data_IF_605685566595
#
_entry.id   IF_605685566595
#
_cell.length_a   1.000
_cell.length_b   1.000
_cell.length_c   1.000
_cell.angle_alpha   90.00
_cell.angle_beta   90.00
_cell.angle_gamma   90.00
#
_symmetry.space_group_name_H-M   'P 1'
#
loop_
_entity.id
_entity.type
_entity.pdbx_description
1 polymer ?
#
# COMPACT_ATOMS: atom_id res chain seq x y z
N UNK A 1 18.21 13.16 28.11
CA UNK A 1 18.02 14.13 26.69
C UNK A 1 19.86 13.68 26.57
N UNK A 2 20.45 13.63 27.67
CA UNK A 2 21.78 13.51 27.80
C UNK A 2 22.28 12.27 27.15
N UNK A 3 21.59 11.09 27.83
CA UNK A 3 22.01 9.94 27.01
C UNK A 3 22.22 9.32 25.57
N UNK A 4 21.21 10.43 24.64
CA UNK A 4 20.86 10.07 23.25
C UNK A 4 21.69 10.43 22.30
N UNK A 5 22.21 11.73 22.81
CA UNK A 5 23.01 12.27 22.58
C UNK A 5 24.83 11.54 22.55
N UNK A 6 25.28 11.15 23.60
CA UNK A 6 26.66 10.82 23.87
C UNK A 6 26.44 9.28 23.46
N UNK A 7 25.56 8.37 23.45
CA UNK A 7 25.27 7.46 22.48
C UNK A 7 25.37 7.22 20.84
N UNK A 8 24.47 8.35 19.76
CA UNK A 8 24.74 8.76 18.76
C UNK A 8 26.02 9.63 18.55
N UNK A 9 27.33 10.15 19.19
CA UNK A 9 28.50 9.95 19.12
C UNK A 9 29.04 9.26 19.21
N UNK A 10 29.25 8.31 20.44
CA UNK A 10 29.77 7.17 19.94
C UNK A 10 29.48 6.03 19.09
N UNK A 11 28.53 6.34 18.54
CA UNK A 11 28.40 5.34 17.61
C UNK A 11 29.13 5.69 16.23
N UNK A 12 28.84 7.44 16.07
CA UNK A 12 29.31 8.04 14.42
C UNK A 12 30.92 7.81 14.52
N UNK A 13 31.52 7.71 16.36
CA UNK A 13 33.02 7.41 15.92
C UNK A 13 33.79 6.19 15.64
N UNK A 14 32.44 5.34 15.57
CA UNK A 14 32.66 3.81 15.11
C UNK A 14 32.95 3.44 13.21
N UNK A 15 33.94 2.62 12.70
CA UNK A 15 34.02 2.52 11.78
C UNK A 15 32.23 1.80 10.78
N UNK A 16 32.67 1.79 9.65
CA UNK A 16 31.48 1.54 9.01
C UNK A 16 30.11 0.38 9.78
N UNK A 17 30.90 -0.45 9.38
CA UNK A 17 30.00 -1.60 10.43
C UNK A 17 29.49 -1.11 11.41
N UNK A 18 30.40 -1.13 12.25
CA UNK A 18 29.76 -0.23 13.75
C UNK A 18 29.11 0.80 14.10
N UNK A 19 28.64 1.79 12.68
CA UNK A 19 28.00 2.55 12.65
C UNK A 19 26.27 1.95 12.43
N UNK A 20 26.86 1.51 11.14
CA UNK A 20 25.57 0.25 10.86
C UNK A 20 25.19 -0.79 12.37
N UNK A 21 25.33 -1.08 12.67
CA UNK A 21 24.82 -2.04 13.67
C UNK A 21 24.59 -0.86 15.14
N UNK A 22 25.08 0.23 15.08
CA UNK A 22 24.49 1.10 16.00
C UNK A 22 23.74 1.31 15.64
N UNK A 23 23.12 2.28 14.69
CA UNK A 23 22.02 2.73 13.96
C UNK A 23 20.72 2.11 13.99
N UNK A 24 20.92 0.50 13.47
CA UNK A 24 20.46 -0.45 13.11
C UNK A 24 19.26 -0.61 14.99
N UNK A 25 19.86 -0.83 15.83
CA UNK A 25 19.24 -0.89 17.07
C UNK A 25 18.94 0.96 17.74
N UNK A 26 18.79 1.23 16.84
CA UNK A 26 18.04 3.11 17.85
C UNK A 26 17.13 3.56 16.48
N UNK A 27 17.05 2.93 15.20
CA UNK A 27 15.63 2.81 14.37
C UNK A 27 14.23 2.73 15.11
N UNK A 28 13.48 3.59 14.78
CA UNK A 28 12.05 3.20 14.82
C UNK A 28 10.89 4.47 14.55
N UNK A 29 11.57 5.73 14.18
CA UNK A 29 10.49 6.51 13.42
C UNK A 29 9.87 5.81 11.80
N UNK A 30 11.16 5.23 11.19
CA UNK A 30 10.91 4.77 9.84
C UNK A 30 10.01 3.29 9.98
N UNK A 31 10.31 2.59 11.44
CA UNK A 31 9.24 1.32 11.03
C UNK A 31 7.96 2.27 11.45
N UNK A 32 7.28 2.92 11.96
CA UNK A 32 6.02 3.50 12.65
C UNK A 32 5.89 3.93 10.59
N UNK A 33 6.33 4.81 9.98
CA UNK A 33 5.66 5.36 9.22
C UNK A 33 5.72 3.81 7.80
N UNK A 34 6.60 2.78 8.32
CA UNK A 34 6.32 1.53 7.55
C UNK A 34 5.19 0.60 7.80
N UNK A 35 4.72 1.14 9.13
CA UNK A 35 3.45 0.53 9.57
C UNK A 35 2.23 1.12 8.77
N UNK A 36 2.54 2.37 9.01
CA UNK A 36 1.11 3.26 8.29
C UNK A 36 1.05 3.17 6.88
N UNK A 37 2.57 3.14 6.00
CA UNK A 37 2.27 2.93 4.60
C UNK A 37 1.40 0.92 4.33
N UNK A 38 2.34 0.11 4.85
CA UNK A 38 1.75 -1.06 4.50
C UNK A 38 0.87 -1.37 4.78
N UNK A 39 -0.69 -0.38 4.88
CA UNK A 39 -2.29 -1.30 4.99
C UNK A 39 -2.32 -1.00 3.69
N UNK A 40 -4.21 -0.98 3.93
CA UNK A 40 -4.70 -1.20 2.85
C UNK A 40 -4.76 -0.34 1.26
N UNK A 41 -4.37 0.15 2.22
CA UNK A 41 -3.97 1.86 0.78
C UNK A 41 -3.13 0.97 -0.24
N UNK A 42 -1.89 0.55 -0.05
CA UNK A 42 -0.86 0.66 -0.67
C UNK A 42 -0.73 -0.97 -1.06
N UNK A 43 -1.05 -1.95 -0.16
CA UNK A 43 -1.21 -3.62 -0.36
C UNK A 43 -1.98 -3.82 -1.15
N UNK A 44 -3.42 -3.29 -0.95
CA UNK A 44 -4.02 -3.52 -2.13
C UNK A 44 -3.90 -2.54 -3.59
N UNK A 45 -3.26 -1.32 -3.24
CA UNK A 45 -2.53 -0.85 -4.49
C UNK A 45 -1.58 -1.92 -5.06
N UNK A 46 -0.60 -2.32 -4.43
CA UNK A 46 0.31 -3.48 -4.97
C UNK A 46 -0.65 -4.63 -5.75
N UNK A 47 -1.52 -5.28 -5.01
CA UNK A 47 -2.46 -6.09 -5.57
C UNK A 47 -2.70 -5.98 -6.96
N UNK A 48 -3.58 -4.76 -7.03
CA UNK A 48 -3.95 -4.15 -8.15
C UNK A 48 -3.07 -4.14 -9.13
N UNK A 49 -2.05 -3.19 -8.90
CA UNK A 49 -0.91 -2.87 -9.99
C UNK A 49 -0.46 -4.39 -10.30
N UNK A 50 -0.43 -5.44 -9.93
CA UNK A 50 0.36 -7.00 -10.71
C UNK A 50 -0.79 -7.16 -11.18
N UNK A 51 -1.92 -7.26 -10.66
CA UNK A 51 -3.31 -7.62 -11.71
C UNK A 51 -3.62 -7.00 -13.28
N UNK A 52 -3.73 -5.53 -13.06
CA UNK A 52 -3.88 -5.01 -14.18
C UNK A 52 -2.32 -4.55 -15.11
N UNK A 53 -1.53 -4.31 -14.61
CA UNK A 53 -0.14 -4.12 -15.10
C UNK A 53 0.88 -5.23 -15.45
N UNK A 54 0.56 -6.47 -14.58
CA UNK A 54 1.88 -7.34 -14.46
C UNK A 54 3.26 -6.84 -13.81
N UNK A 55 3.93 -7.74 -14.64
CA UNK A 55 5.29 -7.07 -14.62
C UNK A 55 5.47 -6.10 -14.80
N UNK A 56 5.21 -5.38 -16.21
CA UNK A 56 5.41 -4.19 -16.34
C UNK A 56 5.39 -2.69 -15.68
N UNK A 57 4.58 -2.96 -14.20
CA UNK A 57 4.17 -2.28 -13.23
C UNK A 57 5.15 -2.35 -12.56
N UNK A 58 6.46 -3.40 -11.97
CA UNK A 58 6.97 -3.58 -10.90
C UNK A 58 7.80 -2.39 -10.61
N UNK A 59 8.18 -1.39 -11.42
CA UNK A 59 9.28 -0.47 -11.11
C UNK A 59 8.71 0.92 -10.46
N UNK A 60 7.11 0.87 -10.75
CA UNK A 60 6.30 2.16 -9.92
C UNK A 60 6.60 1.45 -8.30
N UNK A 61 6.89 0.51 -7.56
CA UNK A 61 6.83 0.78 -6.15
C UNK A 61 8.43 1.20 -5.82
N UNK A 62 8.93 1.17 -6.30
CA UNK A 62 10.56 1.17 -5.90
C UNK A 62 10.75 3.37 -6.22
N UNK A 63 10.29 3.52 -7.33
CA UNK A 63 10.04 4.80 -7.74
C UNK A 63 9.60 5.82 -7.28
N UNK A 64 8.31 5.09 -6.84
CA UNK A 64 6.94 5.79 -6.13
C UNK A 64 7.85 6.03 -4.53
N UNK A 65 8.56 4.80 -4.01
CA UNK A 65 8.86 5.43 -2.36
C UNK A 65 10.46 6.10 -2.36
N UNK A 66 10.83 5.89 -4.00
CA UNK A 66 12.28 6.56 -3.47
C UNK A 66 12.08 8.29 -3.86
N UNK A 67 10.93 8.74 -4.54
CA UNK A 67 10.13 9.92 -4.71
C UNK A 67 9.34 10.54 -2.81
N UNK A 68 8.98 9.41 -2.38
CA UNK A 68 8.66 9.68 -0.92
C UNK A 68 10.00 9.40 -0.06
N UNK A 69 11.15 8.88 -0.01
CA UNK A 69 11.91 8.95 1.15
C UNK A 69 12.77 9.96 0.74
N UNK A 70 12.79 10.46 -0.26
CA UNK A 70 13.97 12.15 -0.42
C UNK A 70 12.39 12.90 0.08
N UNK A 71 11.13 13.51 -0.03
CA UNK A 71 10.67 14.22 0.45
C UNK A 71 10.73 13.99 1.93
N UNK A 72 10.63 12.71 2.52
CA UNK A 72 10.77 12.59 4.38
C UNK A 72 12.06 13.01 4.33
N UNK A 73 13.19 12.50 3.96
CA UNK A 73 14.71 13.16 4.12
C UNK A 73 14.16 14.31 4.64
N UNK A 74 13.93 15.45 3.49
CA UNK A 74 13.82 17.02 3.51
C UNK A 74 12.79 17.18 4.76
N UNK A 75 11.74 16.79 4.99
CA UNK A 75 11.15 17.54 6.40
C UNK A 75 12.03 16.93 7.33
N UNK A 76 12.44 16.04 7.51
CA UNK A 76 13.13 14.99 8.51
C UNK A 76 14.22 15.94 8.79
N UNK A 77 14.94 16.62 8.02
CA UNK A 77 16.37 17.59 8.20
C UNK A 77 15.71 18.48 8.44
N UNK A 78 15.23 19.45 8.12
CA UNK A 78 14.49 20.86 8.17
C UNK A 78 13.84 20.47 9.88
N UNK A 79 12.95 19.73 10.33
CA UNK A 79 12.45 19.33 11.35
C UNK A 79 13.62 19.17 12.48
N UNK A 80 14.52 18.16 12.63
CA UNK A 80 15.94 18.24 13.04
C UNK A 80 16.81 19.62 13.47
N UNK A 81 16.77 20.27 12.24
CA UNK A 81 17.61 21.61 12.32
C UNK A 81 16.84 22.65 12.90
N UNK A 82 15.24 22.70 12.97
CA UNK A 82 14.56 23.75 13.62
C UNK A 82 14.43 23.34 15.54
N UNK A 83 14.21 22.15 15.51
CA UNK A 83 13.79 21.92 16.57
C UNK A 83 12.68 21.95 17.47
N UNK A 84 12.12 22.77 16.69
CA UNK A 84 10.13 23.09 16.71
C UNK A 84 9.24 21.93 15.58
N UNK A 85 8.01 21.93 16.29
CA UNK A 85 7.38 21.20 15.64
C UNK A 85 6.58 22.11 14.31
N UNK A 86 7.16 21.16 13.14
CA UNK A 86 6.69 22.00 11.89
C UNK A 86 5.75 22.99 11.53
N UNK A 87 4.37 22.33 12.04
CA UNK A 87 3.27 23.44 12.30
C UNK A 87 3.67 25.06 12.56
N UNK A 88 4.47 24.79 13.66
CA UNK A 88 4.66 26.52 14.59
C UNK A 88 5.85 26.93 13.41
N UNK A 89 6.96 26.10 13.04
CA UNK A 89 7.87 26.55 12.29
C UNK A 89 7.10 26.88 10.81
N UNK A 90 6.09 26.73 10.12
CA UNK A 90 5.67 27.24 8.64
C UNK A 90 4.54 28.29 9.23
N UNK A 91 4.09 27.99 10.44
CA UNK A 91 3.23 29.25 10.53
C UNK A 91 4.08 29.96 10.90
N UNK A 92 4.72 30.21 11.69
CA UNK A 92 5.77 31.42 11.70
C UNK A 92 6.55 32.10 10.69
N UNK A 93 7.44 31.40 9.85
CA UNK A 93 8.33 31.60 9.63
C UNK A 93 8.05 31.51 8.05
N UNK A 94 6.87 30.94 7.32
CA UNK A 94 6.28 31.06 5.97
C UNK A 94 5.55 31.58 5.91
N UNK A 95 4.13 30.88 6.43
CA UNK A 95 2.56 31.45 5.99
C UNK A 95 1.85 31.07 7.07
N UNK A 96 1.13 31.51 8.04
CA UNK A 96 0.13 31.00 8.58
C UNK A 96 -1.12 30.25 8.22
N UNK A 97 -1.65 30.43 6.23
CA UNK A 97 -2.67 29.89 5.57
C UNK A 97 -2.04 28.32 5.30
N UNK A 98 -0.59 28.38 4.86
CA UNK A 98 -0.15 27.34 4.63
C UNK A 98 -0.17 26.32 5.29
N UNK A 99 0.23 26.77 6.91
CA UNK A 99 0.27 25.84 7.71
C UNK A 99 -1.23 25.50 8.37
N UNK A 100 -2.10 26.10 8.19
CA UNK A 100 -3.56 25.57 8.00
C UNK A 100 -4.19 25.00 6.81
N UNK A 101 -3.55 24.77 5.41
CA UNK A 101 -4.14 24.72 4.66
C UNK A 101 -3.86 22.86 4.88
N UNK A 102 -2.15 23.05 5.38
CA UNK A 102 -1.38 21.58 5.16
C UNK A 102 -1.89 20.53 6.36
N UNK A 103 -2.43 21.45 7.54
CA UNK A 103 -3.32 20.58 9.18
C UNK A 103 -4.53 20.20 7.90
N UNK A 104 -5.19 21.13 7.50
CA UNK A 104 -7.19 20.40 6.77
C UNK A 104 -6.62 19.56 5.92
N UNK A 105 -5.51 19.56 4.71
CA UNK A 105 -5.21 18.57 4.12
C UNK A 105 -5.29 17.22 4.41
N UNK A 106 -4.05 17.17 5.96
CA UNK A 106 -4.18 16.34 6.46
C UNK A 106 -4.86 15.40 7.38
N UNK A 107 -5.89 16.14 7.55
CA UNK A 107 -6.81 15.05 8.20
C UNK A 107 -8.14 15.14 6.85
N UNK A 108 -8.12 15.53 5.98
CA UNK A 108 -9.19 15.23 5.23
C UNK A 108 -8.61 13.93 4.97
N UNK A 109 -7.42 13.93 4.15
CA UNK A 109 -6.88 12.60 3.48
C UNK A 109 -6.71 11.59 5.13
N UNK A 110 -6.48 11.38 6.49
CA UNK A 110 -6.58 10.72 7.30
C UNK A 110 -7.60 9.98 7.81
N UNK A 111 -8.86 10.85 7.53
CA UNK A 111 -10.37 10.55 7.74
C UNK A 111 -10.42 9.40 6.25
N UNK A 112 -10.45 9.81 5.01
CA UNK A 112 -10.36 9.07 3.72
C UNK A 112 -9.45 7.32 4.10
N UNK A 113 -8.01 7.41 4.80
CA UNK A 113 -7.30 6.49 4.79
C UNK A 113 -7.65 5.99 6.10
N UNK A 114 -8.30 6.15 7.31
CA UNK A 114 -9.11 5.65 7.84
C UNK A 114 -10.17 4.30 7.65
N UNK A 115 -11.24 5.31 7.26
CA UNK A 115 -12.00 4.61 6.30
C UNK A 115 -11.57 3.30 5.55
N UNK A 116 -10.68 3.32 4.76
CA UNK A 116 -10.08 2.13 4.17
C UNK A 116 -9.59 1.57 4.68
N UNK A 117 -8.78 1.55 6.29
CA UNK A 117 -8.06 0.65 7.44
C UNK A 117 -8.84 0.16 7.41
N UNK A 118 -10.75 0.73 8.30
CA UNK A 118 -11.25 0.09 8.90
C UNK A 118 -11.94 -1.20 8.06
N UNK A 119 -11.88 -0.78 6.36
CA UNK A 119 -12.78 -1.28 6.01
C UNK A 119 -12.14 -2.90 5.16
N UNK A 120 -10.35 -2.84 5.39
CA UNK A 120 -10.13 -3.64 5.00
C UNK A 120 -9.93 -4.62 6.32
N UNK A 121 -9.36 -4.33 7.71
CA UNK A 121 -9.72 -4.50 9.15
C UNK A 121 -11.22 -5.80 9.38
N UNK A 122 -12.57 -5.30 8.71
CA UNK A 122 -13.64 -5.69 8.63
C UNK A 122 -13.55 -6.80 7.67
N UNK A 123 -13.47 -6.28 6.47
CA UNK A 123 -12.94 -7.91 5.47
C UNK A 123 -12.34 -8.86 6.08
N UNK A 124 -11.02 -8.43 6.27
CA UNK A 124 -10.17 -9.31 7.12
C UNK A 124 -10.91 -10.41 8.08
N UNK A 125 -11.93 -9.99 9.32
CA UNK A 125 -13.11 -10.38 10.38
C UNK A 125 -13.42 -11.15 9.49
N UNK A 126 -14.18 -10.59 8.72
CA UNK A 126 -15.86 -11.19 7.82
C UNK A 126 -15.51 -11.97 6.71
N UNK A 127 -14.87 -11.95 6.06
CA UNK A 127 -14.08 -12.72 4.58
C UNK A 127 -13.32 -13.73 5.40
N UNK A 128 -12.38 -13.70 5.96
CA UNK A 128 -11.15 -14.19 6.13
C UNK A 128 -11.51 -15.24 7.21
N UNK A 129 -11.63 -14.74 8.64
CA UNK A 129 -12.11 -15.19 9.87
C UNK A 129 -13.64 -16.00 10.33
N UNK A 130 -14.51 -15.35 8.96
CA UNK A 130 -15.85 -15.89 8.97
C UNK A 130 -16.62 -14.98 10.42
N UNK A 131 -15.86 -13.92 11.08
CA UNK A 131 -16.90 -13.25 12.47
C UNK A 131 -17.69 -12.24 11.56
N UNK A 132 -19.20 -12.34 12.00
CA UNK A 132 -19.76 -11.74 11.50
C UNK A 132 -21.15 -11.07 12.95
N UNK A 133 -20.40 -10.65 13.62
CA UNK A 133 -21.72 -9.82 14.48
C UNK A 133 -22.06 -8.50 13.66
N UNK A 134 -21.80 -8.54 12.35
CA UNK A 134 -22.51 -7.00 11.67
C UNK A 134 -21.55 -5.71 11.58
N UNK A 135 -21.55 -5.15 10.80
CA UNK A 135 -20.49 -4.16 10.27
C UNK A 135 -20.43 -2.78 11.36
N UNK A 136 -20.87 -2.84 11.80
CA UNK A 136 -21.14 -1.71 13.22
C UNK A 136 -20.49 -2.08 14.18
N UNK A 137 -20.51 -3.15 14.93
CA UNK A 137 -20.16 -3.85 15.72
C UNK A 137 -18.82 -4.00 15.45
N UNK A 138 -18.21 -4.35 14.40
CA UNK A 138 -16.55 -4.63 13.97
C UNK A 138 -15.55 -3.58 14.04
N UNK A 139 -16.40 -2.07 13.07
CA UNK A 139 -15.54 -1.34 13.13
C UNK A 139 -15.80 -0.46 14.02
N UNK A 140 -16.77 -0.60 14.92
CA UNK A 140 -16.90 0.38 16.07
C UNK A 140 -15.65 -0.13 17.29
N UNK A 141 -15.42 -1.53 17.49
CA UNK A 141 -14.77 -2.58 18.12
C UNK A 141 -13.33 -2.16 17.44
N UNK A 142 -12.61 -2.27 16.48
CA UNK A 142 -11.19 -2.24 15.82
C UNK A 142 -11.06 -0.42 15.95
N UNK A 143 -12.24 0.76 16.10
CA UNK A 143 -12.30 2.06 16.42
C UNK A 143 -12.03 2.23 18.15
N UNK A 144 -12.31 1.37 19.18
CA UNK A 144 -12.35 1.31 20.83
C UNK A 144 -10.83 0.91 20.42
N UNK A 145 -10.50 0.36 19.95
CA UNK A 145 -9.24 -0.70 20.55
C UNK A 145 -7.97 0.38 19.86
N UNK A 146 -8.40 0.67 18.49
CA UNK A 146 -7.31 1.50 18.20
C UNK A 146 -6.96 3.19 19.02
N UNK A 147 -8.12 3.60 19.37
CA UNK A 147 -8.05 4.42 20.30
C UNK A 147 -7.29 4.34 21.76
N UNK A 148 -7.86 3.23 22.31
CA UNK A 148 -7.72 2.37 23.64
C UNK A 148 -5.73 2.71 23.53
N UNK A 149 -5.20 1.85 22.31
CA UNK A 149 -3.77 1.70 21.95
C UNK A 149 -2.85 3.09 21.98
N UNK A 150 -3.52 4.04 21.61
CA UNK A 150 -2.79 4.78 21.07
C UNK A 150 -3.09 5.83 22.34
N UNK A 151 -4.02 5.92 23.23
CA UNK A 151 -3.89 6.56 24.32
C UNK A 151 -3.17 5.75 25.31
N UNK A 152 -2.57 4.58 25.63
CA UNK A 152 -2.00 3.18 26.72
C UNK A 152 -0.29 4.35 26.24
N UNK A 153 -0.25 4.54 24.87
CA UNK A 153 1.35 4.45 24.18
C UNK A 153 1.69 6.13 24.66
N UNK A 154 0.69 7.21 24.47
CA UNK A 154 0.76 8.31 25.19
C UNK A 154 1.21 8.36 26.81
N UNK A 155 0.98 7.52 27.44
CA UNK A 155 0.67 7.91 28.94
C UNK A 155 2.25 6.92 29.44
N UNK A 156 2.23 5.74 28.72
CA UNK A 156 3.36 4.89 28.94
C UNK A 156 4.61 4.67 28.14
N UNK A 157 5.70 4.94 28.67
CA UNK A 157 7.05 5.06 27.59
C UNK A 157 7.25 3.74 27.42
N UNK A 158 6.88 2.35 28.28
CA UNK A 158 7.44 0.79 28.44
C UNK A 158 6.09 0.17 27.08
N UNK A 159 4.91 0.68 27.07
CA UNK A 159 3.58 0.70 26.28
C UNK A 159 4.16 0.95 25.16
N UNK A 160 4.42 2.46 25.01
CA UNK A 160 4.93 2.61 23.25
C UNK A 160 6.22 2.02 23.09
N UNK A 161 7.07 1.52 23.34
CA UNK A 161 8.26 0.79 23.11
C UNK A 161 7.65 -0.83 23.06
N UNK A 162 6.59 -1.32 23.45
CA UNK A 162 5.87 -2.66 23.26
C UNK A 162 5.16 -2.38 21.79
N UNK A 163 4.54 -1.19 21.59
CA UNK A 163 3.74 -0.77 20.08
C UNK A 163 4.67 -1.20 19.27
N UNK A 164 5.70 -0.16 19.06
CA UNK A 164 7.06 -0.11 18.29
C UNK A 164 7.91 -1.84 18.16
N UNK A 165 7.64 -2.11 18.50
CA UNK A 165 8.27 -3.29 18.57
C UNK A 165 7.10 -4.56 17.90
N UNK A 166 6.12 -4.65 18.27
CA UNK A 166 4.54 -4.73 18.06
C UNK A 166 4.39 -4.48 16.22
N UNK A 167 4.21 -3.57 16.03
CA UNK A 167 4.69 -3.21 14.53
C UNK A 167 5.75 -3.70 13.69
N UNK A 168 6.95 -3.34 13.93
CA UNK A 168 7.88 -3.93 13.23
C UNK A 168 8.32 -5.42 13.09
N UNK A 169 7.62 -6.31 14.46
CA UNK A 169 7.13 -7.41 14.32
C UNK A 169 5.75 -8.16 13.05
N UNK A 170 5.14 -7.37 12.88
CA UNK A 170 3.80 -7.37 12.24
C UNK A 170 4.18 -6.87 10.67
N UNK A 171 5.08 -5.85 10.37
CA UNK A 171 5.64 -5.32 9.40
C UNK A 171 6.46 -6.50 8.88
N UNK A 172 7.45 -7.34 9.60
CA UNK A 172 8.43 -8.33 8.92
C UNK A 172 7.32 -9.61 8.53
N UNK A 173 6.61 -10.20 9.32
CA UNK A 173 5.82 -10.94 9.46
C UNK A 173 5.21 -10.63 7.73
N UNK A 174 4.46 -9.71 7.36
CA UNK A 174 3.64 -9.28 6.15
C UNK A 174 5.05 -9.61 5.04
N UNK A 175 6.42 -8.84 4.90
CA UNK A 175 7.26 -9.34 4.05
C UNK A 175 8.13 -10.47 4.05
N UNK A 176 7.80 -11.65 5.41
CA UNK A 176 8.50 -12.68 5.15
C UNK A 176 6.98 -13.39 4.49
N UNK A 177 6.14 -13.10 4.48
CA UNK A 177 4.66 -13.87 3.96
C UNK A 177 4.88 -14.00 2.57
N UNK A 178 5.03 -12.21 2.12
CA UNK A 178 5.39 -12.23 0.17
C UNK A 178 6.38 -12.91 -0.44
N UNK A 179 7.35 -12.61 0.52
CA UNK A 179 8.94 -13.34 0.26
C UNK A 179 8.52 -14.86 -0.05
N UNK A 180 8.01 -15.43 0.86
CA UNK A 180 7.53 -17.15 1.00
C UNK A 180 6.66 -17.67 -0.25
N UNK A 181 5.68 -16.45 -0.45
CA UNK A 181 4.89 -16.86 -1.61
C UNK A 181 6.03 -16.22 -3.28
N UNK A 182 6.62 -15.70 -3.14
CA UNK A 182 7.08 -15.66 -4.49
C UNK A 182 8.61 -16.33 -4.67
N UNK A 183 8.69 -16.81 -3.38
CA UNK A 183 10.03 -17.83 -3.70
C UNK A 183 9.16 -19.67 -4.16
N UNK A 184 7.95 -20.09 -3.24
CA UNK A 184 6.98 -20.77 -3.89
C UNK A 184 6.81 -20.58 -5.56
N UNK A 185 6.62 -19.66 -5.74
CA UNK A 185 6.17 -19.37 -7.32
C UNK A 185 7.32 -19.41 -8.31
N UNK A 186 8.81 -18.79 -7.78
CA UNK A 186 9.80 -19.27 -8.37
C UNK A 186 10.24 -20.58 -8.39
N UNK A 187 10.09 -21.30 -7.34
CA UNK A 187 10.25 -23.31 -7.32
C UNK A 187 9.52 -23.16 -8.12
N UNK A 188 7.92 -23.19 -8.17
CA UNK A 188 7.22 -23.68 -9.22
C UNK A 188 7.68 -23.03 -10.82
N UNK A 189 8.23 -22.46 -11.24
CA UNK A 189 8.14 -21.92 -12.69
C UNK A 189 7.33 -20.65 -12.63
N UNK A 190 6.58 -20.48 -12.01
CA UNK A 190 5.57 -19.56 -12.38
C UNK A 190 5.65 -18.01 -12.78
N UNK A 191 7.36 -17.39 -12.36
CA UNK A 191 7.91 -16.39 -12.63
C UNK A 191 8.76 -16.30 -13.54
N UNK A 192 8.11 -15.44 -14.49
CA UNK A 192 9.04 -15.37 -15.69
C UNK A 192 10.18 -13.33 -15.52
N UNK A 193 11.73 -14.57 -15.12
CA UNK A 193 12.49 -13.83 -14.95
C UNK A 193 12.64 -12.54 -15.77
N UNK A 194 12.61 -13.06 -17.39
CA UNK A 194 12.68 -12.13 -18.67
C UNK A 194 11.90 -10.47 -17.91
N UNK A 195 10.74 -11.11 -17.91
CA UNK A 195 9.24 -9.72 -17.75
C UNK A 195 9.93 -9.39 -16.68
N UNK A 196 10.09 -10.01 -15.63
CA UNK A 196 10.58 -9.22 -13.86
C UNK A 196 10.99 -8.52 -14.42
N UNK A 197 12.99 -8.52 -15.05
CA UNK A 197 13.93 -7.69 -15.07
C UNK A 197 13.24 -6.49 -16.31
N UNK A 198 12.66 -6.73 -17.20
CA UNK A 198 11.95 -5.93 -17.78
C UNK A 198 10.96 -4.97 -17.25
N UNK A 199 10.29 -5.28 -16.10
CA UNK A 199 9.41 -4.84 -15.77
C UNK A 199 9.94 -3.65 -14.47
N UNK A 200 10.87 -3.95 -14.42
CA UNK A 200 12.19 -2.59 -13.10
C UNK A 200 12.52 -1.60 -13.91
N UNK A 201 12.07 -1.49 -15.28
CA UNK A 201 12.80 -0.50 -16.28
C UNK A 201 11.46 0.56 -16.36
N UNK A 202 11.73 1.70 -16.01
CA UNK A 202 10.14 2.86 -16.23
C UNK A 202 9.72 2.48 -17.74
N UNK A 203 8.62 2.47 -17.98
CA UNK A 203 8.03 2.63 -19.09
C UNK A 203 6.78 3.69 -18.68
N UNK A 204 6.70 4.90 -19.06
CA UNK A 204 6.04 5.87 -18.95
C UNK A 204 4.73 5.71 -19.94
N UNK A 205 4.80 4.71 -21.03
CA UNK A 205 4.03 4.63 -22.32
C UNK A 205 2.62 3.91 -21.83
N UNK A 206 2.79 3.18 -20.27
CA UNK A 206 1.86 2.75 -19.70
C UNK A 206 0.57 3.45 -19.30
N UNK A 207 0.70 4.79 -19.51
CA UNK A 207 -0.21 5.95 -18.85
C UNK A 207 -1.16 6.31 -20.23
N UNK A 208 -0.83 5.94 -21.02
CA UNK A 208 -1.34 6.03 -22.93
C UNK A 208 -1.60 5.08 -23.14
N UNK A 209 -1.11 3.58 -23.21
CA UNK A 209 -1.95 2.13 -24.22
C UNK A 209 -2.15 1.65 -22.91
N UNK A 210 -2.96 0.57 -22.63
CA UNK A 210 -2.75 -1.22 -22.18
C UNK A 210 -1.46 -1.29 -21.97
N UNK A 211 -1.17 -2.37 -21.14
CA UNK A 211 0.02 -3.53 -21.00
C UNK A 211 0.29 -4.34 -22.12
N UNK A 212 0.92 -4.76 -22.57
CA UNK A 212 0.80 -5.34 -23.88
C UNK A 212 0.03 -6.80 -23.66
N UNK A 213 0.25 -7.95 -22.52
CA UNK A 213 -0.72 -8.55 -22.59
C UNK A 213 -2.30 -8.40 -22.33
N UNK A 214 -2.77 -6.90 -21.60
CA UNK A 214 -4.19 -7.02 -21.87
C UNK A 214 -4.71 -6.60 -23.10
N UNK A 215 -3.47 -5.55 -24.00
CA UNK A 215 -3.71 -5.35 -25.14
C UNK A 215 -4.04 -6.43 -26.01
N UNK A 216 -3.03 -7.47 -25.88
CA UNK A 216 -3.46 -8.46 -26.29
C UNK A 216 -5.17 -9.14 -25.92
N UNK A 217 -5.40 -9.40 -24.92
CA UNK A 217 -6.56 -10.08 -24.54
C UNK A 217 -7.73 -8.77 -25.19
N UNK A 218 -7.63 -7.06 -25.09
CA UNK A 218 -8.80 -6.70 -25.79
C UNK A 218 -9.07 -6.40 -26.94
N UNK A 219 -7.91 -7.08 -28.05
CA UNK A 219 -7.85 -7.37 -29.56
C UNK A 219 -8.74 -8.64 -29.85
N UNK A 220 -9.47 -9.47 -28.78
CA UNK A 220 -10.03 -10.41 -29.15
C UNK A 220 -11.58 -9.99 -28.58
N UNK A 221 -11.66 -8.89 -28.13
CA UNK A 221 -12.95 -8.10 -27.86
C UNK A 221 -13.78 -7.76 -29.05
N UNK A 222 -12.75 -7.67 -30.71
CA UNK A 222 -13.18 -6.99 -31.61
C UNK A 222 -14.29 -5.63 -32.10
N UNK A 223 -14.91 -4.97 -31.81
CA UNK A 223 -15.55 -3.95 -32.66
C UNK A 223 -15.62 -3.51 -30.98
N UNK A 224 -15.70 -3.96 -29.71
CA UNK A 224 -15.65 -3.17 -28.11
C UNK A 224 -14.39 -3.13 -27.93
N UNK A 225 -12.99 -3.06 -28.85
CA UNK A 225 -11.86 -3.22 -28.22
C UNK A 225 -11.57 -1.78 -27.94
N UNK A 226 -12.03 -0.66 -28.78
CA UNK A 226 -12.00 0.93 -28.66
C UNK A 226 -12.13 1.33 -26.87
N UNK A 227 -13.50 0.73 -26.67
CA UNK A 227 -13.91 1.55 -25.70
C UNK A 227 -13.09 0.44 -24.52
N UNK A 228 -12.62 -0.86 -24.02
CA UNK A 228 -11.75 -1.73 -23.52
C UNK A 228 -10.13 -1.29 -23.35
N UNK A 229 -9.94 -0.02 -24.50
CA UNK A 229 -8.59 0.08 -24.51
C UNK A 229 -8.71 1.49 -23.43
N UNK A 230 -9.36 2.37 -24.01
CA UNK A 230 -9.31 3.57 -22.87
C UNK A 230 -10.32 3.58 -21.61
N UNK A 231 -11.16 2.74 -21.39
CA UNK A 231 -11.17 2.02 -19.97
C UNK A 231 -9.93 1.48 -18.74
N UNK A 232 -9.42 0.59 -19.54
CA UNK A 232 -7.93 0.19 -19.08
C UNK A 232 -7.23 0.99 -18.79
N UNK A 233 -6.85 1.52 -20.10
CA UNK A 233 -5.96 2.80 -19.69
C UNK A 233 -5.93 3.92 -18.38
N UNK A 234 -7.51 4.10 -18.81
CA UNK A 234 -7.52 5.31 -17.62
C UNK A 234 -7.66 4.59 -15.92
N UNK A 235 -7.93 3.32 -16.15
CA UNK A 235 -7.59 2.50 -14.63
C UNK A 235 -6.28 2.36 -14.46
N UNK A 236 -5.43 1.76 -15.39
CA UNK A 236 -4.27 1.75 -15.06
C UNK A 236 -3.39 3.11 -14.71
N UNK A 237 -4.00 4.79 -15.67
CA UNK A 237 -3.41 5.86 -15.09
C UNK A 237 -3.97 6.16 -13.81
N UNK A 238 -4.90 5.81 -13.21
CA UNK A 238 -5.82 5.57 -12.04
C UNK A 238 -4.43 5.12 -10.58
N UNK A 239 -4.48 3.99 -11.31
CA UNK A 239 -3.29 3.13 -10.48
C UNK A 239 -1.84 3.80 -10.32
N UNK A 240 -1.40 4.02 -11.43
CA UNK A 240 0.10 4.57 -11.55
C UNK A 240 0.32 6.13 -10.83
N UNK A 241 -0.90 6.62 -10.60
CA UNK A 241 -0.90 7.69 -10.04
C UNK A 241 -1.17 7.70 -8.15
N UNK A 242 -1.95 6.61 -8.34
CA UNK A 242 -1.80 6.12 -6.35
C UNK A 242 -1.23 5.72 -5.88
N UNK A 243 -0.35 5.01 -6.67
CA UNK A 243 1.01 4.41 -6.46
C UNK A 243 2.01 5.34 -5.59
N UNK A 244 1.86 6.55 -6.05
CA UNK A 244 2.62 7.67 -5.59
C UNK A 244 2.20 7.85 -4.37
N UNK A 245 0.68 8.05 -4.55
CA UNK A 245 0.30 8.93 -3.62
C UNK A 245 0.25 7.96 -2.37
N UNK A 246 0.02 6.77 -2.17
CA UNK A 246 0.03 5.72 -0.87
C UNK A 246 1.18 5.34 -0.56
N UNK A 247 2.34 5.69 -1.72
CA UNK A 247 3.36 5.33 -1.00
C UNK A 247 3.95 5.99 0.66
N UNK A 248 3.80 7.28 0.04
CA UNK A 248 3.79 8.51 1.29
C UNK A 248 3.05 9.47 0.57
N UNK A 249 2.16 9.14 1.74
CA UNK A 249 0.88 10.30 2.07
C UNK A 249 1.04 11.70 2.90
N UNK A 250 0.71 12.30 2.56
CA UNK A 250 0.37 13.75 3.62
C UNK A 250 0.47 13.22 5.21
N UNK A 251 -0.05 12.31 5.47
CA UNK A 251 -0.37 11.98 7.01
C UNK A 251 1.33 11.54 7.24
N UNK A 252 1.66 11.03 6.79
CA UNK A 252 3.25 10.52 6.71
C UNK A 252 4.26 12.00 7.03
N UNK A 253 3.92 12.81 6.47
CA UNK A 253 4.79 14.06 6.35
C UNK A 253 4.21 15.14 7.63
N UNK A 254 3.30 14.62 8.18
CA UNK A 254 3.34 15.24 9.69
C UNK A 254 3.36 14.51 10.70
N UNK A 255 3.28 13.07 10.60
CA UNK A 255 3.23 12.07 11.71
C UNK A 255 4.85 12.03 12.20
N UNK A 256 5.78 11.95 11.15
CA UNK A 256 7.57 11.74 11.24
C UNK A 256 7.93 12.63 11.85
N UNK A 257 7.81 13.95 11.58
CA UNK A 257 8.11 15.13 12.42
C UNK A 257 7.99 15.01 14.31
N UNK A 258 7.03 14.89 14.50
CA UNK A 258 6.57 14.90 15.41
C UNK A 258 6.97 13.49 16.34
N UNK A 259 7.30 12.58 15.93
CA UNK A 259 7.74 11.14 15.81
C UNK A 259 9.17 11.62 16.20
N UNK A 260 9.90 12.34 15.19
CA UNK A 260 11.47 12.69 15.65
C UNK A 260 11.41 13.38 16.98
N UNK A 261 10.60 14.36 17.40
CA UNK A 261 10.49 15.42 18.28
C UNK A 261 10.14 14.62 19.60
N UNK A 262 9.75 13.64 19.24
CA UNK A 262 9.00 12.75 20.85
C UNK A 262 10.33 12.12 21.02
N UNK A 263 10.95 11.88 20.20
CA UNK A 263 12.34 10.87 20.53
C UNK A 263 13.61 11.69 21.00
N UNK A 264 13.24 13.04 21.06
CA UNK A 264 14.32 13.83 21.35
C UNK A 264 15.54 13.50 20.52
N UNK A 265 15.29 13.53 19.04
CA UNK A 265 16.15 13.99 17.92
C UNK A 265 16.35 15.37 17.51
N UNK A 266 17.53 15.39 17.32
CA UNK A 266 18.29 17.21 17.25
C UNK A 266 19.19 16.95 15.80
N UNK A 267 19.45 17.64 15.79
CA UNK A 267 20.50 18.47 14.50
C UNK A 267 21.42 17.24 14.19
N UNK A 268 22.09 16.78 15.80
CA UNK A 268 22.83 15.55 15.26
C UNK A 268 22.55 13.97 14.82
N UNK A 269 21.28 13.90 15.15
CA UNK A 269 20.41 12.88 14.61
C UNK A 269 20.04 12.42 13.20
N UNK A 270 20.39 13.65 12.17
CA UNK A 270 20.45 13.67 11.10
C UNK A 270 20.38 12.29 9.96
N UNK A 271 21.57 12.06 10.12
CA UNK A 271 22.33 11.10 9.31
C UNK A 271 21.49 9.78 9.91
N UNK A 272 21.50 9.71 11.46
CA UNK A 272 20.42 8.67 12.07
C UNK A 272 18.96 8.23 11.41
N UNK A 273 18.40 9.36 11.19
CA UNK A 273 16.81 9.82 10.70
C UNK A 273 17.17 9.68 9.27
N UNK A 274 17.98 9.84 8.36
CA UNK A 274 17.88 8.97 6.74
C UNK A 274 18.26 7.37 7.19
N UNK A 275 19.51 7.06 7.85
CA UNK A 275 19.53 5.89 7.62
C UNK A 275 18.15 5.03 8.13
N UNK A 276 17.05 5.67 9.17
CA UNK A 276 15.97 5.01 9.94
C UNK A 276 15.04 4.89 8.76
N UNK A 277 15.00 5.75 7.77
CA UNK A 277 14.06 6.14 6.43
C UNK A 277 14.05 5.07 6.44
N UNK A 278 15.49 4.83 5.40
CA UNK A 278 15.89 3.38 4.21
C UNK A 278 16.03 2.39 5.26
N UNK A 279 16.48 2.24 5.81
CA UNK A 279 15.85 0.62 6.89
C UNK A 279 14.71 0.56 7.07
N UNK A 280 14.07 1.43 7.59
CA UNK A 280 12.71 1.19 8.52
C UNK A 280 11.83 1.11 7.40
N UNK A 281 11.68 2.13 6.86
CA UNK A 281 10.39 2.41 5.87
C UNK A 281 10.89 2.02 4.35
N UNK A 282 11.55 2.18 3.48
CA UNK A 282 12.15 1.97 2.14
C UNK A 282 12.33 0.68 1.63
N UNK A 283 13.29 0.20 2.69
CA UNK A 283 13.22 -2.01 2.20
C UNK A 283 12.15 -2.27 2.61
N UNK A 284 11.57 -2.30 3.75
CA UNK A 284 10.46 -2.94 4.30
C UNK A 284 9.16 -2.90 3.14
N UNK A 285 9.03 -1.81 2.99
CA UNK A 285 7.70 -1.55 1.90
C UNK A 285 8.27 -1.55 0.65
N UNK A 286 9.39 -1.63 -0.23
CA UNK A 286 10.17 -2.62 -1.83
C UNK A 286 9.97 -3.67 -1.31
N UNK A 287 10.41 -4.40 -0.43
CA UNK A 287 10.13 -6.01 -0.04
C UNK A 287 8.32 -6.59 -0.54
N UNK A 288 7.55 -5.66 0.51
CA UNK A 288 6.61 -6.28 0.60
C UNK A 288 5.35 -6.05 -0.99
N UNK A 289 5.77 -4.53 -1.12
CA UNK A 289 4.76 -4.24 -2.39
C UNK A 289 5.47 -5.03 -3.85
N UNK A 290 6.87 -4.89 -4.13
CA UNK A 290 7.00 -5.56 -4.89
C UNK A 290 6.94 -6.94 -5.13
N UNK A 291 7.17 -7.95 -3.67
CA UNK A 291 6.66 -8.99 -3.85
C UNK A 291 5.27 -9.57 -3.86
N UNK A 292 4.13 -8.52 -3.67
CA UNK A 292 3.15 -8.44 -4.23
C UNK A 292 2.60 -8.36 -5.17
N UNK A 293 3.35 -7.30 -5.98
CA UNK A 293 2.85 -7.22 -7.32
C UNK A 293 4.01 -8.63 -8.39
N UNK A 294 4.72 -8.88 -8.10
CA UNK A 294 5.37 -10.32 -8.55
C UNK A 294 4.85 -11.27 -8.24
N UNK A 295 3.98 -11.42 -6.96
CA UNK A 295 3.00 -12.66 -6.93
C UNK A 295 1.71 -12.80 -7.31
N UNK A 296 1.19 -11.61 -7.49
CA UNK A 296 0.18 -11.04 -8.59
C UNK A 296 -0.19 -11.07 -9.64
N UNK A 297 1.33 -10.93 -10.19
CA UNK A 297 1.47 -10.96 -11.55
C UNK A 297 1.58 -12.09 -12.12
N UNK A 298 2.02 -13.23 -11.30
CA UNK A 298 2.32 -14.57 -11.90
C UNK A 298 0.85 -15.42 -11.70
N UNK A 299 0.19 -14.42 -10.72
CA UNK A 299 -1.21 -15.80 -10.23
C UNK A 299 -2.23 -15.57 -11.21
N UNK A 300 -2.61 -14.02 -11.44
CA UNK A 300 -3.70 -13.27 -11.63
C UNK A 300 -3.50 -12.64 -13.05
N UNK A 301 -2.30 -11.73 -13.19
CA UNK A 301 -2.00 -11.00 -14.42
C UNK A 301 -3.07 -11.69 -15.97
N UNK A 302 -3.48 -10.88 -16.75
CA UNK A 302 -4.42 -11.91 -18.01
C UNK A 302 -4.85 -13.22 -17.69
N UNK A 303 -5.09 -13.47 -16.70
CA UNK A 303 -5.77 -14.99 -16.58
C UNK A 303 -7.19 -14.99 -16.17
N UNK A 304 -7.88 -16.08 -17.30
CA UNK A 304 -9.42 -15.81 -17.08
C UNK A 304 -9.90 -16.27 -15.88
N UNK A 305 -9.21 -17.66 -15.39
CA UNK A 305 -10.33 -18.00 -13.91
C UNK A 305 -9.67 -16.91 -12.59
N UNK A 306 -9.35 -15.72 -12.85
CA UNK A 306 -9.19 -14.90 -11.29
C UNK A 306 -10.40 -14.91 -11.23
N UNK A 307 -10.79 -15.58 -9.93
CA UNK A 307 -11.69 -15.36 -9.06
C UNK A 307 -11.93 -13.83 -8.29
N UNK A 308 -13.07 -13.42 -8.94
CA UNK A 308 -13.14 -12.04 -8.29
C UNK A 308 -14.37 -11.92 -7.67
N UNK A 309 -15.04 -11.13 -6.83
CA UNK A 309 -16.38 -11.02 -5.93
C UNK A 309 -17.44 -10.54 -7.07
N UNK A 310 -18.30 -10.73 -6.87
CA UNK A 310 -19.56 -11.09 -7.89
C UNK A 310 -19.79 -9.76 -8.21
N UNK A 311 -20.14 -8.51 -6.96
CA UNK A 311 -19.84 -7.14 -6.54
C UNK A 311 -19.11 -6.39 -7.61
N UNK A 312 -17.74 -6.46 -7.37
CA UNK A 312 -16.85 -6.16 -8.11
C UNK A 312 -16.73 -6.03 -9.72
N UNK A 313 -16.88 -7.43 -10.17
CA UNK A 313 -17.29 -7.46 -11.51
C UNK A 313 -17.93 -7.27 -12.04
N UNK A 314 -19.41 -6.98 -11.59
CA UNK A 314 -21.12 -6.46 -11.45
C UNK A 314 -20.44 -5.10 -12.25
N UNK A 315 -19.86 -4.36 -11.20
CA UNK A 315 -19.67 -2.85 -11.33
C UNK A 315 -18.81 -2.43 -12.45
N UNK A 316 -17.68 -3.64 -12.95
CA UNK A 316 -17.19 -3.32 -14.32
C UNK A 316 -18.40 -3.60 -15.13
N UNK A 317 -18.67 -4.45 -15.31
CA UNK A 317 -19.85 -5.11 -16.57
C UNK A 317 -21.03 -3.63 -16.70
N UNK A 318 -21.57 -3.17 -15.44
CA UNK A 318 -22.82 -2.18 -15.62
C UNK A 318 -22.34 -1.00 -15.90
N UNK A 319 -20.88 -0.28 -15.55
CA UNK A 319 -20.38 0.62 -16.52
C UNK A 319 -20.34 0.74 -17.91
N UNK A 320 -19.44 -0.89 -18.51
CA UNK A 320 -19.62 -0.98 -19.87
C UNK A 320 -21.03 -1.03 -20.24
N UNK A 321 -22.19 -1.92 -19.87
CA UNK A 321 -23.16 -1.67 -20.48
C UNK A 321 -24.15 -0.10 -20.38
N UNK A 322 -23.83 1.00 -19.03
CA UNK A 322 -24.08 1.93 -19.39
C UNK A 322 -23.83 2.82 -20.47
N UNK A 323 -22.94 2.35 -20.55
CA UNK A 323 -21.76 3.12 -21.87
C UNK A 323 -22.46 2.80 -22.99
N UNK A 324 -22.94 2.09 -23.40
CA UNK A 324 -23.71 1.28 -24.46
C UNK A 324 -25.10 1.55 -24.34
N UNK A 325 -26.48 1.54 -23.37
CA UNK A 325 -27.35 2.02 -23.12
C UNK A 325 -27.44 3.06 -21.78
N UNK A 326 -27.64 4.63 -22.44
CA UNK A 326 -28.14 5.54 -21.46
C UNK A 326 -29.22 5.17 -20.43
N UNK A 327 -30.12 4.43 -20.82
CA UNK A 327 -30.88 3.69 -19.89
C UNK A 327 -31.12 2.42 -18.66
N UNK A 328 -29.81 2.15 -19.41
CA UNK A 328 -29.60 0.75 -18.84
C UNK A 328 -29.64 0.89 -16.85
N UNK A 329 -30.35 0.22 -15.87
CA UNK A 329 -30.49 0.67 -14.71
C UNK A 329 -30.00 -0.78 -14.21
N UNK A 330 -28.78 -0.87 -13.40
CA UNK A 330 -28.24 -1.64 -12.71
C UNK A 330 -29.21 -2.26 -11.66
N UNK A 331 -30.34 -1.71 -11.31
CA UNK A 331 -30.86 -2.53 -10.62
C UNK A 331 -32.26 -3.14 -10.80
N UNK A 332 -32.48 -3.12 -12.73
CA UNK A 332 -33.63 -3.50 -13.04
C UNK A 332 -33.58 -5.39 -12.67
N UNK A 333 -34.70 -6.20 -12.80
CA UNK A 333 -34.84 -7.51 -12.89
C UNK A 333 -34.11 -8.33 -14.06
N UNK A 334 -33.98 -6.82 -15.12
CA UNK A 334 -33.24 -7.47 -16.01
C UNK A 334 -32.05 -7.49 -15.97
N UNK A 335 -31.54 -6.95 -14.97
CA UNK A 335 -29.90 -6.49 -15.19
C UNK A 335 -29.16 -7.72 -15.38
N UNK A 336 -29.28 -8.80 -14.67
CA UNK A 336 -28.30 -9.65 -14.58
C UNK A 336 -28.78 -10.69 -15.94
N UNK A 337 -29.76 -11.00 -16.80
CA UNK A 337 -29.98 -10.84 -17.66
C UNK A 337 -28.75 -10.56 -19.10
N UNK A 338 -28.47 -9.19 -18.57
CA UNK A 338 -28.04 -8.34 -19.78
C UNK A 338 -26.42 -8.87 -19.35
N UNK A 339 -25.91 -8.16 -18.12
CA UNK A 339 -24.73 -8.95 -17.40
C UNK A 339 -24.36 -10.44 -18.32
N UNK A 340 -25.23 -11.43 -17.92
CA UNK A 340 -24.85 -12.67 -18.38
C UNK A 340 -25.14 -13.08 -20.52
N UNK A 341 -25.43 -11.91 -20.36
CA UNK A 341 -25.47 -11.76 -22.54
C UNK A 341 -24.09 -11.25 -22.77
N UNK A 342 -23.31 -10.64 -22.40
CA UNK A 342 -21.94 -10.20 -22.45
C UNK A 342 -21.41 -11.49 -23.44
N UNK A 343 -20.43 -10.76 -24.82
CA UNK A 343 -19.57 -11.33 -25.40
C UNK A 343 -18.64 -12.17 -24.45
N UNK A 344 -18.26 -13.60 -24.14
CA UNK A 344 -17.37 -14.17 -23.60
C UNK A 344 -15.70 -13.60 -23.31
N UNK A 345 -15.39 -12.62 -24.53
CA UNK A 345 -14.36 -12.51 -24.83
C UNK A 345 -14.47 -10.83 -23.36
N UNK A 346 -15.31 -10.08 -23.59
CA UNK A 346 -15.51 -8.78 -22.88
C UNK A 346 -15.69 -9.33 -21.23
N UNK A 347 -16.49 -10.43 -20.57
CA UNK A 347 -16.81 -10.95 -19.58
C UNK A 347 -15.30 -11.40 -19.28
N UNK A 348 -14.63 -11.79 -19.70
CA UNK A 348 -12.88 -12.12 -19.23
C UNK A 348 -12.55 -10.82 -19.35
N UNK A 349 -12.86 -10.06 -20.02
CA UNK A 349 -11.46 -8.77 -19.66
C UNK A 349 -12.01 -8.19 -18.42
N UNK A 350 -13.52 -7.84 -18.37
CA UNK A 350 -14.09 -7.56 -17.42
C UNK A 350 -13.66 -8.32 -16.18
N UNK A 351 -13.82 -9.32 -16.11
CA UNK A 351 -12.55 -10.29 -14.46
C UNK A 351 -11.20 -9.88 -14.47
N UNK A 352 -10.85 -10.01 -15.58
CA UNK A 352 -9.31 -9.33 -15.61
C UNK A 352 -9.09 -7.70 -14.99
N UNK A 353 -10.16 -7.18 -15.07
CA UNK A 353 -9.92 -5.79 -14.45
C UNK A 353 -10.54 -5.12 -13.56
N UNK A 354 -11.75 -6.47 -12.72
CA UNK A 354 -12.31 -5.87 -11.79
C UNK A 354 -11.03 -5.51 -10.51
N UNK A 355 -11.88 -4.65 -9.66
CA UNK A 355 -11.41 -4.27 -8.23
C UNK A 355 -11.23 -6.09 -7.47
N UNK A 356 -10.42 -5.76 -6.50
CA UNK A 356 -9.96 -6.98 -5.73
C UNK A 356 -10.19 -6.51 -4.13
N UNK A 357 -10.00 -7.70 -3.07
CA UNK A 357 -11.01 -7.46 -2.24
C UNK A 357 -9.40 -7.89 -1.09
N UNK A 358 -9.81 -7.83 0.05
CA UNK A 358 -9.12 -8.25 1.33
C UNK A 358 -9.12 -9.99 1.46
N UNK A 359 -10.34 -10.35 0.82
CA UNK A 359 -10.29 -11.80 0.27
C UNK A 359 -9.07 -12.60 -0.97
N UNK A 360 -9.02 -11.80 -1.80
CA UNK A 360 -7.78 -11.93 -2.97
C UNK A 360 -6.63 -11.41 -2.20
N UNK A 361 -6.54 -10.50 -1.66
CA UNK A 361 -5.21 -10.75 -0.96
C UNK A 361 -4.82 -11.50 -0.20
N UNK A 362 -5.93 -12.19 0.26
CA UNK A 362 -5.54 -13.76 1.29
C UNK A 362 -5.04 -14.35 0.36
N UNK A 363 -5.98 -14.41 -0.53
CA UNK A 363 -5.46 -15.82 -2.24
C UNK A 363 -4.03 -15.68 -3.08
N UNK A 364 -3.92 -13.99 -2.42
CA UNK A 364 -2.23 -14.38 -2.79
C UNK A 364 -0.86 -14.83 -2.47
N UNK A 365 -1.66 -15.34 -1.18
CA UNK A 365 -0.60 -16.44 -0.14
C UNK A 365 -0.63 -17.63 0.04
N UNK A 366 -1.78 -18.45 -1.06
CA UNK A 366 -2.38 -19.04 -0.56
C UNK A 366 -1.20 -20.28 -1.23
N UNK A 367 0.07 -20.16 -2.10
CA UNK A 367 0.94 -20.80 -2.93
C UNK A 367 1.81 -21.14 -1.71
N UNK A 368 2.32 -20.04 -0.61
CA UNK A 368 3.20 -20.39 0.19
C UNK A 368 2.43 -20.60 1.40
N UNK A 369 1.11 -20.56 1.95
CA UNK A 369 0.46 -20.76 3.12
C UNK A 369 -0.59 -21.53 2.98
N UNK A 370 -0.64 -21.83 2.41
CA UNK A 370 -1.97 -23.65 1.77
C UNK A 370 -3.25 -22.59 2.07
N UNK A 371 -4.07 -23.86 2.51
CA UNK A 371 -5.68 -23.04 2.66
C UNK A 371 -5.32 -22.49 4.11
N UNK A 372 -4.82 -22.32 4.79
CA UNK A 372 -4.47 -21.58 6.06
C UNK A 372 -4.27 -19.87 5.67
N UNK A 373 -4.01 -19.28 4.37
CA UNK A 373 -3.79 -18.32 3.97
C UNK A 373 -4.76 -17.53 4.73
N UNK A 374 -5.83 -17.81 4.41
CA UNK A 374 -6.81 -16.91 4.74
C UNK A 374 -7.39 -16.22 6.22
N UNK A 375 -6.71 -17.44 6.76
CA UNK A 375 -6.51 -17.55 8.43
C UNK A 375 -5.43 -16.43 9.06
N UNK A 376 -4.12 -16.75 8.27
CA UNK A 376 -3.21 -16.39 8.94
C UNK A 376 -3.20 -14.59 8.56
N UNK A 377 -3.66 -14.36 7.17
CA UNK A 377 -3.89 -12.70 6.65
C UNK A 377 -4.96 -12.28 7.67
N UNK A 378 -6.22 -13.24 8.40
CA UNK A 378 -7.24 -12.51 8.86
C UNK A 378 -6.83 -12.21 10.16
N UNK A 379 -5.68 -12.66 10.67
CA UNK A 379 -5.28 -12.40 12.24
C UNK A 379 -4.40 -11.84 12.41
N UNK A 380 -3.41 -11.08 11.06
CA UNK A 380 -1.82 -10.42 10.86
C UNK A 380 -2.49 -9.45 10.26
#
# INVERSE_FOLDING_TARGET
MSSSTEQIQSIQSRGFLGKLAGYSKMTGPGWVQAAVTLGGGSLVGALYLGIIGGYEFLWLQPLAMLCGIIMLAAISYVTLSCEERPFRVMQKKVSPTLAWSWLIATVIADTVFCAAQFSLGRGALEDNLGFTPGPYVITGSLFVIALSLIAISQKNERASRYIDNLLKGLVAVIVLAFMGVVVTLINNGAVSWSSLFAGLIPDFSALFRPTDQIAAAIATTGEHAAYWTEYVTSEQRTKIIAAFGTAVGINMTFLLPYTLIKRGWSKRHRELSRFDLVLGLFVPFLMATSFLVIATSAQFHAKKDSIVSAGNYNAVVDTWLASKDANYDKNAESAQAQRDALPDADQQLAAMVAKRTAKDLAKSLEPALGKNAQLIFGIG
#
